data_IF_853745828774
#
_entry.id   IF_853745828774
#
_cell.length_a   1.000
_cell.length_b   1.000
_cell.length_c   1.000
_cell.angle_alpha   90.00
_cell.angle_beta   90.00
_cell.angle_gamma   90.00
#
_symmetry.space_group_name_H-M   'P 1'
#
loop_
_entity.id
_entity.type
_entity.pdbx_description
1 polymer ?
#
# COMPACT_ATOMS: atom_id res chain seq x y z
N UNK A 1 8.04 24.90 4.26
CA UNK A 1 7.18 24.22 4.94
C UNK A 1 7.79 23.57 6.39
N UNK A 2 6.16 23.05 6.95
CA UNK A 2 5.94 22.41 8.53
C UNK A 2 6.93 21.60 8.33
N UNK A 3 7.14 20.47 7.42
CA UNK A 3 7.82 19.56 7.28
C UNK A 3 9.26 19.80 6.98
N UNK A 4 9.95 20.89 6.39
CA UNK A 4 11.19 20.87 6.28
C UNK A 4 12.06 22.15 7.54
N UNK A 5 10.62 22.08 8.68
CA UNK A 5 11.43 22.87 9.66
C UNK A 5 11.36 24.82 9.35
N UNK A 6 11.11 25.29 8.18
CA UNK A 6 11.33 26.45 7.46
C UNK A 6 10.13 27.21 8.46
N UNK A 7 8.68 27.05 8.94
CA UNK A 7 7.98 27.21 10.08
C UNK A 7 8.15 26.38 11.69
N UNK A 8 8.71 27.54 12.15
CA UNK A 8 8.49 26.75 13.60
C UNK A 8 7.73 26.78 14.59
N UNK A 9 7.09 25.85 14.74
CA UNK A 9 5.48 25.55 15.55
C UNK A 9 5.99 24.35 16.85
N UNK A 10 5.14 24.46 17.55
CA UNK A 10 4.87 23.60 18.60
C UNK A 10 3.89 22.58 18.06
N UNK A 11 4.48 21.12 18.76
CA UNK A 11 3.32 20.21 18.61
C UNK A 11 2.51 19.88 17.82
N UNK A 12 1.58 20.96 18.76
CA UNK A 12 0.14 20.75 18.84
C UNK A 12 -0.08 21.93 17.74
N UNK A 13 0.48 22.80 17.43
CA UNK A 13 0.07 23.81 16.49
C UNK A 13 0.36 22.69 14.75
N UNK A 14 1.58 22.09 14.82
CA UNK A 14 1.94 21.47 13.74
C UNK A 14 0.70 20.44 13.72
N UNK A 15 0.63 19.56 14.82
CA UNK A 15 -0.29 18.83 14.44
C UNK A 15 -1.78 19.41 14.21
N UNK A 16 -2.33 20.20 14.33
CA UNK A 16 -3.51 21.20 13.94
C UNK A 16 -3.68 21.41 12.26
N UNK A 17 -2.20 21.82 12.19
CA UNK A 17 -2.00 22.78 10.67
C UNK A 17 -1.54 21.29 9.81
N UNK A 18 -1.25 20.36 10.08
CA UNK A 18 -0.81 19.38 9.69
C UNK A 18 -2.09 18.31 9.13
N UNK A 19 -3.05 18.08 10.21
CA UNK A 19 -4.79 17.34 9.92
C UNK A 19 -5.18 18.47 8.85
N UNK A 20 -4.97 19.67 9.03
CA UNK A 20 -5.63 20.25 7.99
C UNK A 20 -5.72 20.24 6.43
N UNK A 21 -4.17 19.86 6.48
CA UNK A 21 -3.41 19.75 5.07
C UNK A 21 -3.44 18.64 4.88
N UNK A 22 -3.45 17.23 5.71
CA UNK A 22 -3.94 15.93 5.28
C UNK A 22 -5.21 15.75 4.67
N UNK A 23 -6.28 16.72 5.60
CA UNK A 23 -7.97 16.60 4.65
C UNK A 23 -8.00 16.93 3.52
N UNK A 24 -7.33 18.19 3.28
CA UNK A 24 -6.91 18.86 1.58
C UNK A 24 -6.53 17.77 0.73
N UNK A 25 -5.36 17.74 1.05
CA UNK A 25 -4.61 16.31 0.52
C UNK A 25 -5.51 15.44 0.29
N UNK A 26 -6.62 14.68 0.35
CA UNK A 26 -7.38 13.67 0.13
C UNK A 26 -8.59 13.71 -0.43
N UNK A 27 -9.08 14.83 -0.44
CA UNK A 27 -10.06 15.55 -1.28
C UNK A 27 -10.01 15.10 -2.56
N UNK A 28 -11.06 14.77 -3.34
CA UNK A 28 -10.95 14.35 -4.93
C UNK A 28 -10.39 15.48 -5.96
N UNK A 29 -9.79 15.30 -6.19
CA UNK A 29 -8.96 16.11 -7.54
C UNK A 29 -9.54 15.89 -8.75
N UNK A 30 -9.39 16.91 -9.71
CA UNK A 30 -9.95 16.70 -10.70
C UNK A 30 -8.68 15.50 -11.68
N UNK A 31 -9.37 14.44 -12.03
CA UNK A 31 -8.24 13.01 -12.62
C UNK A 31 -7.65 13.50 -14.20
N UNK A 32 -6.74 14.21 -14.30
CA UNK A 32 -6.39 13.85 -15.46
C UNK A 32 -5.42 12.88 -15.37
N UNK A 33 -6.27 11.65 -16.09
CA UNK A 33 -6.36 9.99 -16.22
C UNK A 33 -4.84 10.42 -17.36
N UNK A 34 -4.73 10.97 -18.16
CA UNK A 34 -4.28 11.23 -19.56
C UNK A 34 -2.38 11.36 -19.24
N UNK A 35 -2.65 12.39 -18.59
CA UNK A 35 -0.91 12.80 -17.95
C UNK A 35 -0.60 11.21 -17.19
N UNK A 36 -1.16 11.11 -16.18
CA UNK A 36 -0.43 9.55 -15.58
C UNK A 36 -0.60 8.37 -16.40
N UNK A 37 -1.16 8.38 -17.28
CA UNK A 37 -0.72 6.95 -18.64
C UNK A 37 0.24 7.99 -19.22
N UNK A 38 0.39 9.41 -19.62
CA UNK A 38 1.77 9.40 -20.29
C UNK A 38 3.10 9.56 -19.40
N UNK A 39 2.86 9.58 -18.44
CA UNK A 39 4.19 9.53 -17.68
C UNK A 39 4.77 8.30 -17.09
N UNK A 40 3.77 6.72 -17.21
CA UNK A 40 3.67 5.56 -17.33
C UNK A 40 4.78 5.20 -18.45
N UNK A 41 3.96 5.52 -19.94
CA UNK A 41 4.36 5.18 -20.75
C UNK A 41 6.11 5.62 -20.67
N UNK A 42 6.29 7.18 -20.85
CA UNK A 42 7.17 7.73 -20.62
C UNK A 42 8.63 7.45 -19.57
N UNK A 43 8.49 6.45 -18.75
CA UNK A 43 8.97 5.78 -17.19
C UNK A 43 9.70 4.73 -18.31
N UNK A 44 9.10 3.45 -19.41
CA UNK A 44 9.22 2.82 -19.88
C UNK A 44 10.43 3.07 -20.86
N UNK A 45 10.66 4.29 -21.07
CA UNK A 45 12.02 4.74 -21.94
C UNK A 45 13.27 5.10 -20.77
N UNK A 46 12.94 5.37 -19.91
CA UNK A 46 14.01 6.13 -18.90
C UNK A 46 14.68 4.59 -18.02
N UNK A 47 13.82 3.47 -17.80
CA UNK A 47 14.06 2.17 -17.35
C UNK A 47 15.53 1.41 -17.78
N UNK A 48 16.70 1.23 -17.47
CA UNK A 48 17.10 0.57 -18.03
C UNK A 48 18.92 1.40 -17.82
N UNK A 49 18.39 2.56 -17.72
CA UNK A 49 19.83 3.07 -17.95
C UNK A 49 20.31 3.20 -16.86
N UNK A 50 20.66 1.53 -16.32
CA UNK A 50 21.71 1.60 -14.73
C UNK A 50 22.92 1.13 -15.17
N UNK A 51 23.57 1.90 -14.31
CA UNK A 51 25.47 1.76 -13.83
C UNK A 51 25.36 0.78 -12.95
N UNK A 52 25.83 -0.55 -12.69
CA UNK A 52 26.34 -1.35 -11.64
C UNK A 52 27.52 -1.55 -11.51
N UNK A 53 28.09 -1.22 -10.03
CA UNK A 53 29.41 -1.38 -9.54
C UNK A 53 29.65 -3.08 -9.05
N UNK A 54 30.42 -3.57 -9.49
CA UNK A 54 30.03 -4.97 -9.34
C UNK A 54 30.67 -6.06 -7.74
N UNK A 55 31.37 -4.80 -7.56
CA UNK A 55 31.61 -5.19 -6.05
C UNK A 55 29.69 -5.12 -4.64
N UNK A 56 29.27 -3.56 -5.16
CA UNK A 56 28.01 -3.72 -4.81
C UNK A 56 26.87 -4.90 -5.28
N UNK A 57 26.84 -5.22 -6.26
CA UNK A 57 25.79 -5.88 -7.27
C UNK A 57 26.10 -7.39 -6.44
N UNK A 58 27.50 -7.88 -6.13
CA UNK A 58 27.66 -9.13 -5.66
C UNK A 58 27.51 -9.51 -4.30
N UNK A 59 27.16 -8.09 -3.48
CA UNK A 59 27.02 -7.77 -2.06
C UNK A 59 25.09 -8.14 -1.94
N UNK A 60 24.39 -7.14 -2.65
CA UNK A 60 23.08 -7.64 -3.35
C UNK A 60 22.80 -8.99 -3.39
N UNK A 61 23.40 -8.98 -4.02
CA UNK A 61 23.42 -10.80 -4.56
C UNK A 61 23.46 -11.87 -3.73
N UNK A 62 24.70 -11.91 -2.68
CA UNK A 62 24.97 -12.39 -1.77
C UNK A 62 23.74 -12.55 -0.71
N UNK A 63 23.40 -11.71 -0.18
CA UNK A 63 21.72 -11.35 0.36
C UNK A 63 20.38 -11.78 0.12
N UNK A 64 19.99 -11.48 -1.10
CA UNK A 64 19.15 -12.18 -1.99
C UNK A 64 19.38 -13.29 -2.01
N UNK A 65 20.40 -13.99 -2.47
CA UNK A 65 20.32 -15.28 -2.70
C UNK A 65 20.51 -16.08 -0.64
N UNK A 66 21.12 -15.61 0.17
CA UNK A 66 20.87 -16.23 1.48
C UNK A 66 19.20 -16.14 2.08
N UNK A 67 18.46 -15.22 1.25
CA UNK A 67 16.95 -15.18 1.79
C UNK A 67 16.14 -16.21 0.85
N UNK A 68 16.39 -16.33 -0.33
CA UNK A 68 15.74 -16.67 -1.37
C UNK A 68 15.90 -18.47 -1.14
N UNK A 69 17.13 -18.76 -0.90
CA UNK A 69 17.96 -20.11 -0.91
C UNK A 69 17.48 -20.99 0.72
N UNK A 70 16.67 -19.94 1.62
CA UNK A 70 15.95 -20.60 2.60
C UNK A 70 14.44 -21.31 2.59
N UNK A 71 14.21 -20.91 1.32
CA UNK A 71 12.74 -21.16 0.66
C UNK A 71 12.72 -22.90 0.35
N UNK A 72 11.89 -23.31 1.31
CA UNK A 72 12.45 -25.23 1.36
C UNK A 72 10.79 -25.71 -0.04
N UNK A 73 9.74 -25.24 0.86
CA UNK A 73 8.66 -24.56 0.11
C UNK A 73 7.38 -23.68 -0.14
N UNK A 74 6.98 -23.61 -0.86
CA UNK A 74 6.30 -22.24 -2.11
C UNK A 74 4.93 -22.05 -0.92
N UNK A 75 4.85 -20.96 -0.52
CA UNK A 75 3.09 -20.86 -0.02
C UNK A 75 1.91 -20.74 -0.84
N UNK A 76 0.95 -21.72 -0.62
CA UNK A 76 -0.02 -21.91 -1.40
C UNK A 76 -0.54 -20.98 -1.98
N UNK A 77 -1.03 -21.52 -3.46
CA UNK A 77 -1.76 -20.28 -4.02
C UNK A 77 -3.40 -19.49 -4.12
N UNK A 78 -3.25 -18.58 -3.69
CA UNK A 78 -4.80 -18.05 -3.51
C UNK A 78 -4.81 -16.44 -4.14
N UNK A 79 -5.39 -15.90 -4.36
CA UNK A 79 -6.43 -14.91 -4.75
C UNK A 79 -6.24 -13.99 -3.75
N UNK A 80 -5.94 -12.59 -4.05
CA UNK A 80 -6.05 -11.62 -3.49
C UNK A 80 -7.21 -10.62 -3.73
N UNK A 81 -7.53 -9.61 -2.61
CA UNK A 81 -8.49 -8.75 -2.95
C UNK A 81 -8.63 -7.86 -4.52
N UNK A 82 -7.97 -7.69 -5.14
CA UNK A 82 -8.08 -6.75 -6.03
C UNK A 82 -8.40 -7.08 -7.64
N UNK A 83 -9.16 -6.62 -8.21
CA UNK A 83 -10.10 -7.23 -9.69
C UNK A 83 -8.64 -7.56 -9.96
N UNK A 84 -8.76 -8.56 -11.30
CA UNK A 84 -8.08 -9.41 -12.20
C UNK A 84 -8.07 -8.24 -13.80
N UNK A 85 -7.52 -8.59 -14.48
CA UNK A 85 -7.46 -8.03 -16.02
C UNK A 85 -8.81 -8.56 -16.81
N UNK A 86 -9.62 -9.32 -16.32
CA UNK A 86 -10.75 -10.11 -16.30
C UNK A 86 -12.14 -9.46 -15.98
N UNK A 87 -11.58 -8.56 -15.01
CA UNK A 87 -12.22 -7.39 -13.91
C UNK A 87 -13.32 -8.45 -12.91
N UNK A 88 -12.94 -9.73 -12.97
CA UNK A 88 -13.42 -10.54 -12.04
C UNK A 88 -12.65 -10.47 -10.63
N UNK A 89 -13.89 -10.17 -9.40
CA UNK A 89 -14.04 -9.67 -8.19
C UNK A 89 -14.22 -10.75 -7.07
N UNK A 90 -13.61 -11.05 -6.30
CA UNK A 90 -13.64 -12.14 -5.02
C UNK A 90 -13.98 -13.29 -5.35
N UNK A 91 -15.03 -13.97 -5.28
CA UNK A 91 -15.13 -15.68 -5.46
C UNK A 91 -15.27 -15.92 -6.76
N UNK A 92 -15.25 -14.75 -7.56
CA UNK A 92 -15.47 -15.10 -8.95
C UNK A 92 -14.11 -15.22 -10.08
N UNK A 93 -13.18 -14.95 -8.98
CA UNK A 93 -11.38 -14.98 -9.61
C UNK A 93 -11.50 -16.64 -9.27
N UNK A 94 -12.05 -17.34 -8.73
CA UNK A 94 -11.82 -18.96 -8.55
C UNK A 94 -12.64 -19.81 -9.58
N UNK A 95 -14.19 -19.18 -9.61
CA UNK A 95 -14.21 -19.61 -11.03
C UNK A 95 -14.12 -19.54 -12.24
N UNK A 96 -13.67 -18.10 -12.42
CA UNK A 96 -12.70 -17.54 -13.31
C UNK A 96 -11.83 -18.20 -13.78
N UNK A 97 -10.89 -19.04 -12.92
CA UNK A 97 -10.01 -19.78 -13.04
C UNK A 97 -10.01 -21.07 -13.26
N UNK A 98 -11.38 -21.78 -12.94
CA UNK A 98 -11.75 -23.31 -13.20
C UNK A 98 -12.03 -23.25 -14.41
N UNK A 99 -12.88 -22.06 -14.94
CA UNK A 99 -14.03 -22.12 -16.40
C UNK A 99 -12.88 -21.61 -17.19
N UNK A 100 -11.69 -20.51 -17.19
CA UNK A 100 -11.37 -20.53 -18.04
C UNK A 100 -9.76 -19.94 -17.93
N UNK A 101 -8.61 -20.83 -17.45
CA UNK A 101 -7.53 -21.25 -16.81
C UNK A 101 -6.49 -20.48 -18.07
N UNK A 102 -5.85 -19.33 -18.18
CA UNK A 102 -5.51 -18.94 -19.25
C UNK A 102 -4.03 -18.91 -18.54
N UNK A 103 -2.86 -19.46 -19.08
CA UNK A 103 -1.56 -19.68 -18.99
C UNK A 103 -0.84 -20.02 -20.04
N UNK A 104 0.83 -19.61 -19.73
CA UNK A 104 1.48 -19.99 -20.86
C UNK A 104 1.83 -21.41 -20.51
N UNK A 105 2.65 -22.20 -21.17
CA UNK A 105 2.93 -23.72 -21.09
C UNK A 105 3.59 -24.34 -19.79
N UNK A 106 4.69 -23.05 -19.46
CA UNK A 106 5.24 -23.12 -18.21
C UNK A 106 4.53 -23.06 -16.92
N UNK A 107 3.21 -22.40 -16.87
CA UNK A 107 2.47 -21.69 -15.88
C UNK A 107 1.43 -22.99 -15.80
N UNK A 108 1.32 -23.64 -17.06
CA UNK A 108 0.76 -24.72 -17.03
C UNK A 108 0.83 -25.63 -16.17
N UNK A 109 2.19 -25.73 -16.10
CA UNK A 109 2.89 -27.23 -15.55
C UNK A 109 2.62 -26.81 -13.91
N UNK A 110 2.86 -25.76 -13.79
CA UNK A 110 2.61 -25.10 -12.15
C UNK A 110 1.47 -25.14 -11.67
N UNK A 111 0.44 -25.30 -12.52
CA UNK A 111 -1.11 -25.08 -12.38
C UNK A 111 -1.54 -26.51 -12.37
N UNK A 112 -0.90 -27.46 -12.00
CA UNK A 112 -1.02 -28.99 -12.05
C UNK A 112 -2.14 -29.36 -11.47
N UNK A 113 -2.68 -28.82 -10.12
CA UNK A 113 -3.81 -29.68 -9.51
C UNK A 113 -5.00 -28.72 -9.93
N UNK A 114 -5.05 -27.45 -10.89
CA UNK A 114 -6.13 -27.50 -11.84
C UNK A 114 -6.40 -27.88 -13.26
N UNK A 115 -5.33 -28.70 -13.81
CA UNK A 115 -5.81 -28.88 -14.94
C UNK A 115 -7.15 -30.34 -14.53
N UNK A 116 -7.05 -30.74 -13.47
CA UNK A 116 -7.99 -31.72 -13.30
C UNK A 116 -9.54 -31.21 -13.59
N UNK A 117 -9.22 -29.82 -13.46
CA UNK A 117 -10.71 -29.16 -13.27
C UNK A 117 -11.11 -28.51 -14.10
N UNK A 118 -10.03 -27.48 -15.75
CA UNK A 118 -10.54 -26.98 -16.53
C UNK A 118 -9.54 -27.31 -17.53
N UNK A 119 -9.95 -27.70 -19.09
CA UNK A 119 -8.79 -26.63 -19.89
C UNK A 119 -7.79 -25.84 -19.89
N UNK A 120 -6.94 -25.69 -20.58
CA UNK A 120 -5.94 -24.15 -20.03
C UNK A 120 -6.17 -23.61 -21.01
N UNK A 121 -6.55 -22.49 -21.33
CA UNK A 121 -6.05 -21.86 -22.55
C UNK A 121 -4.64 -20.89 -22.68
N UNK A 122 -3.98 -21.17 -23.43
CA UNK A 122 -2.17 -20.52 -23.88
C UNK A 122 -2.19 -19.17 -24.50
N UNK A 123 -2.67 -18.43 -23.59
CA UNK A 123 -2.70 -16.38 -24.61
C UNK A 123 -1.92 -15.79 -23.43
N UNK A 124 -1.21 -15.00 -24.03
CA UNK A 124 -0.18 -14.27 -23.60
C UNK A 124 -0.88 -12.72 -23.57
N UNK A 125 -1.55 -12.92 -22.44
CA UNK A 125 -2.76 -11.13 -22.17
C UNK A 125 -1.85 -10.76 -21.31
N UNK A 126 -1.88 -9.39 -22.31
CA UNK A 126 -1.50 -8.32 -21.39
C UNK A 126 -2.40 -7.78 -20.19
N UNK A 127 -1.49 -7.21 -19.19
CA UNK A 127 -1.85 -6.42 -18.41
C UNK A 127 -2.99 -5.29 -18.08
N UNK A 128 -3.99 -5.02 -17.96
CA UNK A 128 -4.78 -4.10 -18.07
C UNK A 128 -4.51 -3.04 -17.43
N UNK A 129 -4.15 -2.01 -17.66
CA UNK A 129 -3.52 -0.91 -16.91
C UNK A 129 -5.15 -0.13 -16.37
N UNK A 130 -5.11 0.61 -14.78
CA UNK A 130 -6.17 0.89 -14.92
C UNK A 130 -5.54 2.09 -13.82
N UNK A 131 -6.00 3.54 -13.80
CA UNK A 131 -6.28 4.97 -12.30
C UNK A 131 -7.10 5.00 -11.47
N UNK A 132 -6.49 4.57 -10.86
CA UNK A 132 -7.28 5.02 -9.48
C UNK A 132 -7.06 5.72 -8.59
N UNK A 133 -7.71 6.90 -8.27
CA UNK A 133 -7.81 8.18 -6.63
C UNK A 133 -6.83 7.37 -6.15
N UNK A 134 -6.08 8.39 -5.65
CA UNK A 134 -5.08 8.47 -4.79
C UNK A 134 -5.12 9.39 -4.06
N UNK A 135 -5.25 10.85 -4.71
CA UNK A 135 -5.05 12.24 -3.85
C UNK A 135 -5.64 12.98 -4.85
N UNK A 136 -5.72 14.45 -4.52
CA UNK A 136 -5.80 15.12 -5.10
C UNK A 136 -4.96 16.08 -6.44
N UNK A 137 -3.46 15.33 -6.43
CA UNK A 137 -2.57 15.44 -6.99
C UNK A 137 -2.81 14.73 -8.32
N UNK A 138 -3.35 13.31 -8.22
CA UNK A 138 -3.53 12.82 -9.48
C UNK A 138 -3.85 11.01 -8.87
N UNK A 139 -3.71 10.35 -9.94
CA UNK A 139 -4.16 9.11 -9.82
C UNK A 139 -2.94 8.00 -9.35
N UNK A 140 -3.31 7.18 -9.18
CA UNK A 140 -2.62 5.80 -8.98
C UNK A 140 -2.46 4.72 -9.85
N UNK A 141 -1.31 4.56 -11.02
CA UNK A 141 -1.65 3.62 -11.89
C UNK A 141 -1.75 2.18 -11.78
N UNK A 142 -2.48 1.36 -11.89
CA UNK A 142 -2.61 -0.29 -10.75
C UNK A 142 -2.62 -1.25 -12.74
N UNK A 143 -1.81 -2.37 -12.81
CA UNK A 143 -1.63 -2.90 -13.73
C UNK A 143 -2.24 -4.08 -13.37
N UNK A 144 -3.44 -4.19 -13.58
CA UNK A 144 -4.29 -5.48 -13.11
C UNK A 144 -4.10 -6.91 -14.14
N UNK A 145 -3.26 -7.93 -13.49
CA UNK A 145 -3.00 -8.95 -14.22
C UNK A 145 -4.10 -9.97 -14.31
N UNK A 146 -3.77 -10.97 -15.24
CA UNK A 146 -4.74 -11.75 -15.74
C UNK A 146 -4.60 -12.82 -14.33
N UNK A 147 -6.29 -13.29 -14.09
CA UNK A 147 -6.96 -14.25 -12.75
C UNK A 147 -5.80 -15.68 -12.41
N UNK A 148 -5.24 -16.25 -13.72
CA UNK A 148 -3.95 -17.39 -13.28
C UNK A 148 -3.13 -16.98 -12.99
N UNK A 149 -2.36 -16.00 -13.73
CA UNK A 149 -0.97 -15.11 -13.04
C UNK A 149 -1.36 -14.63 -11.89
N UNK A 150 -2.31 -14.11 -11.48
CA UNK A 150 -2.63 -12.96 -9.71
C UNK A 150 -2.35 -14.26 -9.42
N UNK A 151 -2.87 -15.63 -9.41
CA UNK A 151 -3.15 -16.62 -8.49
C UNK A 151 -1.36 -17.05 -7.88
N UNK A 152 -0.69 -17.67 -9.21
CA UNK A 152 0.87 -17.78 -8.96
C UNK A 152 1.73 -16.76 -8.00
N UNK A 153 1.26 -15.52 -8.90
CA UNK A 153 1.85 -14.79 -7.94
C UNK A 153 1.76 -14.15 -6.69
N UNK A 154 0.64 -14.48 -6.43
CA UNK A 154 0.32 -14.26 -4.81
C UNK A 154 1.20 -15.51 -4.17
N UNK A 155 1.16 -16.16 -4.69
CA UNK A 155 1.73 -17.62 -3.74
C UNK A 155 3.35 -17.24 -3.78
N UNK A 156 4.14 -16.65 -4.66
CA UNK A 156 5.37 -16.08 -5.20
C UNK A 156 5.48 -14.82 -4.04
N UNK A 157 4.66 -14.14 -3.87
CA UNK A 157 4.50 -12.78 -2.92
C UNK A 157 4.83 -13.28 -1.75
N UNK A 158 3.91 -13.95 -1.31
CA UNK A 158 4.02 -14.46 0.36
C UNK A 158 5.31 -15.51 0.67
N UNK A 159 5.34 -16.11 -0.27
CA UNK A 159 6.74 -17.29 -0.16
C UNK A 159 8.08 -16.22 0.13
N UNK A 160 8.75 -15.40 -0.73
CA UNK A 160 9.28 -13.85 -0.49
C UNK A 160 9.16 -13.21 0.82
N UNK A 161 7.87 -13.12 1.04
CA UNK A 161 7.73 -12.64 2.30
C UNK A 161 8.00 -13.51 3.45
N UNK A 162 7.72 -14.52 3.47
CA UNK A 162 8.23 -15.58 4.65
C UNK A 162 9.81 -15.85 4.88
N UNK A 163 10.35 -15.79 3.34
CA UNK A 163 11.65 -15.69 3.67
C UNK A 163 12.11 -14.65 3.87
N UNK A 164 11.65 -13.34 3.74
CA UNK A 164 12.44 -12.18 4.44
C UNK A 164 11.80 -12.26 5.84
N UNK A 165 10.88 -12.84 6.76
CA UNK A 165 10.32 -12.51 7.49
C UNK A 165 11.32 -13.83 8.84
N UNK A 166 12.06 -15.05 7.89
CA UNK A 166 12.28 -15.86 8.17
C UNK A 166 14.16 -15.21 8.80
N UNK A 167 14.24 -14.31 7.97
CA UNK A 167 15.71 -13.64 8.09
C UNK A 167 15.78 -12.50 9.05
N UNK A 168 14.72 -12.07 9.71
CA UNK A 168 14.08 -11.30 10.77
C UNK A 168 13.27 -9.80 10.14
N UNK A 169 13.12 -9.62 8.77
CA UNK A 169 12.31 -8.71 8.25
C UNK A 169 10.97 -8.89 8.41
N UNK A 170 10.02 -8.29 9.88
CA UNK A 170 8.43 -8.46 9.55
C UNK A 170 8.12 -7.69 8.45
N UNK A 171 7.44 -8.23 7.64
CA UNK A 171 6.26 -8.09 6.66
C UNK A 171 4.45 -8.07 6.95
N UNK A 172 4.49 -8.56 8.18
CA UNK A 172 3.15 -8.89 8.24
C UNK A 172 2.46 -7.72 9.06
N UNK A 173 3.16 -7.10 9.60
CA UNK A 173 2.26 -5.75 10.30
C UNK A 173 3.68 -4.50 10.58
N UNK A 174 3.30 -3.40 9.89
CA UNK A 174 4.45 -2.17 10.03
C UNK A 174 4.55 -1.41 11.55
N UNK A 175 4.20 -2.62 12.47
CA UNK A 175 4.49 -2.13 13.96
C UNK A 175 5.97 -2.19 14.52
N UNK A 176 6.71 -3.02 14.29
CA UNK A 176 8.38 -2.85 14.22
C UNK A 176 8.93 -2.06 13.48
N UNK A 177 8.18 -2.30 12.05
CA UNK A 177 9.12 -0.93 11.27
C UNK A 177 9.06 0.30 11.80
N UNK A 178 7.78 0.91 13.00
CA UNK A 178 7.41 2.47 12.96
C UNK A 178 7.92 2.53 14.47
N UNK A 179 8.03 1.21 15.40
CA UNK A 179 8.51 1.22 16.95
C UNK A 179 10.48 1.39 16.33
N UNK A 180 11.30 0.35 15.39
CA UNK A 180 12.58 0.89 14.95
C UNK A 180 12.81 2.17 15.04
N UNK A 181 11.62 2.98 13.93
CA UNK A 181 11.92 4.57 14.13
C UNK A 181 11.75 5.11 15.39
N UNK A 182 10.61 5.07 16.43
CA UNK A 182 10.70 5.92 17.46
C UNK A 182 11.90 5.37 17.85
N UNK A 183 12.67 3.99 18.31
CA UNK A 183 13.76 3.90 19.11
C UNK A 183 14.87 4.53 18.51
N UNK A 184 14.87 5.11 17.69
CA UNK A 184 16.25 6.24 17.33
C UNK A 184 16.07 7.49 16.23
N UNK A 185 15.36 8.25 16.62
CA UNK A 185 14.32 9.11 15.69
C UNK A 185 15.97 10.33 15.91
N UNK A 186 16.75 9.88 16.81
CA UNK A 186 17.39 10.91 16.58
C UNK A 186 18.90 11.04 15.95
N UNK A 187 18.69 9.56 15.01
CA UNK A 187 19.81 8.69 14.32
C UNK A 187 19.60 8.51 13.19
N UNK A 188 17.78 8.16 12.77
CA UNK A 188 17.64 7.88 11.70
C UNK A 188 16.93 8.64 11.14
N UNK A 189 17.04 8.33 9.53
CA UNK A 189 16.81 8.91 8.26
C UNK A 189 15.59 8.05 7.88
N UNK A 190 14.56 8.33 7.72
CA UNK A 190 13.53 7.96 6.50
C UNK A 190 13.45 8.76 5.26
N UNK A 191 13.59 7.49 4.64
CA UNK A 191 13.74 7.66 2.82
C UNK A 191 12.54 6.87 2.01
N UNK A 192 11.82 7.50 1.15
CA UNK A 192 11.09 7.22 0.45
C UNK A 192 11.39 7.54 -0.88
N UNK A 193 10.72 6.65 -1.52
CA UNK A 193 10.97 6.23 -2.87
C UNK A 193 9.66 6.76 -3.99
N UNK A 194 9.99 7.75 -5.33
CA UNK A 194 9.11 7.79 -6.11
C UNK A 194 9.17 6.87 -7.13
N UNK A 195 7.85 6.60 -7.00
CA UNK A 195 7.59 5.44 -7.78
C UNK A 195 7.90 4.08 -8.01
N UNK A 196 8.47 3.78 -7.06
CA UNK A 196 9.68 2.78 -6.78
C UNK A 196 9.69 1.42 -7.28
N UNK A 197 8.20 0.92 -7.35
CA UNK A 197 8.00 -0.17 -8.10
C UNK A 197 7.90 0.12 -9.79
N UNK A 198 7.96 0.46 -10.46
CA UNK A 198 8.12 0.83 -11.27
C UNK A 198 9.06 1.08 -12.30
N UNK A 199 10.68 1.10 -11.13
CA UNK A 199 11.82 1.48 -11.43
C UNK A 199 12.72 0.53 -11.27
N UNK A 200 11.90 -0.83 -10.66
CA UNK A 200 12.91 -2.04 -10.39
C UNK A 200 12.69 -2.60 -11.57
N UNK A 201 13.96 -2.36 -12.71
CA UNK A 201 13.84 -2.57 -13.87
C UNK A 201 14.37 -4.35 -13.71
N UNK A 202 13.69 -4.88 -14.76
CA UNK A 202 14.60 -6.22 -14.91
C UNK A 202 16.16 -6.49 -15.11
N UNK A 203 16.66 -5.74 -15.28
CA UNK A 203 18.27 -5.77 -15.60
C UNK A 203 18.89 -5.33 -13.94
N UNK A 204 18.12 -5.04 -13.09
CA UNK A 204 18.77 -5.00 -11.83
C UNK A 204 17.91 -6.04 -10.77
N UNK A 205 17.01 -6.59 -11.37
CA UNK A 205 16.65 -8.32 -10.67
C UNK A 205 17.33 -9.27 -11.40
N UNK A 206 17.75 -9.44 -12.79
CA UNK A 206 18.52 -10.52 -13.09
C UNK A 206 20.24 -9.80 -12.47
N UNK A 207 20.31 -8.88 -11.70
CA UNK A 207 21.69 -8.99 -11.18
C UNK A 207 21.78 -9.63 -10.15
N UNK A 208 20.81 -9.57 -9.30
CA UNK A 208 20.41 -9.64 -7.83
C UNK A 208 19.89 -10.77 -7.34
N UNK A 209 18.95 -11.48 -8.12
CA UNK A 209 17.62 -12.43 -7.59
C UNK A 209 18.45 -13.58 -8.39
N UNK A 210 18.24 -15.14 -7.90
CA UNK A 210 18.68 -16.02 -8.28
C UNK A 210 18.08 -16.77 -9.92
N UNK A 211 18.50 -17.08 -10.91
CA UNK A 211 18.61 -17.56 -12.14
C UNK A 211 16.91 -18.28 -11.87
N UNK A 212 16.50 -19.36 -11.03
CA UNK A 212 15.79 -20.35 -10.92
C UNK A 212 14.53 -19.49 -10.42
N UNK A 213 14.67 -18.55 -9.40
CA UNK A 213 13.46 -17.37 -9.30
C UNK A 213 13.12 -16.23 -10.23
N UNK A 214 14.33 -15.81 -11.18
CA UNK A 214 13.74 -15.15 -12.41
C UNK A 214 13.72 -15.61 -12.97
N UNK A 215 13.58 -17.40 -13.32
CA UNK A 215 12.49 -18.31 -14.22
C UNK A 215 11.09 -18.09 -14.10
N UNK A 216 11.06 -17.81 -12.32
CA UNK A 216 9.65 -18.00 -12.37
C UNK A 216 8.74 -17.32 -12.07
N UNK A 217 9.50 -15.53 -12.16
CA UNK A 217 9.37 -14.46 -12.11
C UNK A 217 8.82 -14.26 -13.49
N UNK A 218 9.51 -14.45 -14.28
CA UNK A 218 9.59 -14.48 -16.04
C UNK A 218 8.31 -14.98 -16.35
N UNK A 219 7.93 -16.18 -15.82
CA UNK A 219 7.01 -16.62 -16.42
C UNK A 219 5.35 -16.89 -15.53
N UNK A 220 5.33 -15.72 -14.59
CA UNK A 220 4.33 -15.18 -14.01
C UNK A 220 4.17 -14.12 -14.28
N UNK A 221 4.55 -13.20 -14.71
CA UNK A 221 4.60 -11.64 -14.69
C UNK A 221 3.99 -11.52 -16.52
N UNK A 222 2.98 -10.49 -16.44
CA UNK A 222 2.94 -9.85 -18.18
C UNK A 222 4.19 -8.87 -18.43
N UNK A 223 4.36 -9.48 -19.79
CA UNK A 223 5.52 -8.55 -20.31
C UNK A 223 5.05 -7.08 -21.31
N UNK A 224 3.75 -7.48 -21.17
CA UNK A 224 2.90 -6.22 -22.10
C UNK A 224 2.13 -5.47 -21.18
N UNK A 225 1.35 -4.45 -21.49
CA UNK A 225 0.38 -3.34 -20.57
C UNK A 225 -0.31 -3.24 -21.64
N UNK A 226 -1.97 -3.31 -21.43
CA UNK A 226 -2.90 -2.12 -22.24
C UNK A 226 -3.08 -1.43 -21.60
N UNK A 227 -2.06 -0.43 -22.14
CA UNK A 227 -2.68 1.29 -21.77
C UNK A 227 -3.09 1.77 -22.39
N UNK A 228 -4.88 2.78 -21.79
CA UNK A 228 -5.97 3.35 -22.18
C UNK A 228 -5.17 4.19 -22.96
N UNK A 229 -5.80 4.78 -24.33
CA UNK A 229 -4.98 5.43 -25.26
C UNK A 229 -3.88 5.71 -25.84
N UNK A 230 -2.88 4.55 -25.51
CA UNK A 230 -1.55 4.12 -25.80
C UNK A 230 -1.34 2.78 -26.18
N UNK A 231 -2.75 2.14 -26.24
CA UNK A 231 -2.34 0.46 -26.94
C UNK A 231 -1.24 -0.23 -26.10
N UNK A 232 -0.83 -1.42 -26.49
CA UNK A 232 0.16 -2.48 -25.86
C UNK A 232 1.79 -1.54 -25.68
N UNK A 233 2.04 -1.86 -24.51
CA UNK A 233 3.02 -1.31 -24.51
C UNK A 233 3.88 -1.96 -23.36
N UNK A 234 4.99 -2.53 -24.21
CA UNK A 234 6.15 -3.64 -23.26
C UNK A 234 6.73 -3.15 -22.16
N UNK A 235 6.66 -3.78 -21.29
CA UNK A 235 7.58 -3.55 -19.61
C UNK A 235 8.39 -3.78 -19.94
N UNK A 236 9.49 -2.91 -19.06
CA UNK A 236 11.21 -3.18 -18.57
C UNK A 236 10.86 -3.24 -17.07
N UNK A 237 9.80 -2.98 -16.23
CA UNK A 237 9.67 -3.32 -14.60
C UNK A 237 9.95 -4.87 -14.39
N UNK A 238 10.29 -5.19 -13.56
CA UNK A 238 10.05 -6.65 -12.85
C UNK A 238 8.50 -6.90 -12.45
N UNK A 239 8.00 -6.13 -11.88
CA UNK A 239 6.77 -6.25 -11.02
C UNK A 239 6.13 -4.84 -11.39
N UNK A 240 4.59 -4.53 -12.13
CA UNK A 240 4.02 -3.36 -11.63
C UNK A 240 3.21 -3.20 -10.71
N UNK A 241 2.24 -2.24 -10.17
CA UNK A 241 1.81 -2.12 -8.81
C UNK A 241 0.57 -2.61 -8.87
N UNK A 242 -0.03 -4.01 -8.65
CA UNK A 242 -0.78 -4.47 -8.96
C UNK A 242 -0.37 -5.77 -9.26
N UNK A 243 0.72 -6.77 -9.93
CA UNK A 243 1.30 -7.73 -9.77
C UNK A 243 1.54 -7.95 -8.14
N UNK A 244 1.29 -9.50 -8.13
CA UNK A 244 0.77 -10.25 -6.37
C UNK A 244 2.21 -10.62 -5.79
N UNK A 245 3.24 -10.60 -6.58
CA UNK A 245 4.40 -10.29 -5.49
C UNK A 245 5.13 -8.92 -5.58
N UNK A 246 4.81 -8.03 -6.01
CA UNK A 246 5.14 -6.40 -6.48
C UNK A 246 5.72 -5.69 -5.01
N UNK A 247 5.24 -5.93 -4.05
CA UNK A 247 5.17 -5.09 -2.79
C UNK A 247 6.78 -6.32 -2.00
N UNK A 248 6.55 -7.58 -2.04
CA UNK A 248 7.41 -8.11 -1.54
C UNK A 248 8.62 -8.24 -2.06
N UNK A 249 8.76 -8.41 -3.40
CA UNK A 249 9.71 -8.15 -3.88
C UNK A 249 10.93 -6.93 -3.83
N UNK A 250 10.07 -5.57 -4.17
CA UNK A 250 10.52 -4.22 -3.96
C UNK A 250 11.19 -4.17 -1.93
N UNK A 251 10.77 -4.55 -1.30
CA UNK A 251 10.70 -4.87 -0.21
C UNK A 251 12.00 -5.63 0.16
N UNK A 252 12.46 -6.85 -0.77
CA UNK A 252 13.29 -7.88 -1.20
C UNK A 252 14.63 -6.57 -1.19
N UNK A 253 13.93 -5.77 -2.45
CA UNK A 253 15.47 -5.03 -3.17
C UNK A 253 15.90 -4.12 -2.66
N UNK A 254 15.29 -3.53 -1.67
CA UNK A 254 15.55 -2.27 -0.86
C UNK A 254 16.23 -2.73 0.11
N UNK A 255 15.87 -4.14 1.45
CA UNK A 255 16.40 -4.43 2.03
C UNK A 255 17.94 -5.26 1.73
N UNK A 256 18.03 -5.22 0.30
CA UNK A 256 19.71 -5.43 -0.73
C UNK A 256 20.51 -4.47 -0.25
N UNK A 257 19.56 -3.35 -0.75
CA UNK A 257 20.46 -2.14 -0.83
C UNK A 257 20.69 -1.52 0.63
N UNK A 258 20.14 -1.53 1.69
CA UNK A 258 20.28 -1.42 2.93
C UNK A 258 21.34 -2.55 3.51
N UNK A 259 21.56 -3.51 3.22
CA UNK A 259 22.40 -4.63 3.69
C UNK A 259 23.89 -4.22 3.06
N UNK A 260 23.82 -3.58 1.94
CA UNK A 260 24.86 -3.93 0.79
C UNK A 260 25.86 -2.57 1.65
N UNK A 261 25.20 -1.48 2.08
CA UNK A 261 25.47 -0.02 2.37
C UNK A 261 26.13 0.03 3.92
N UNK A 262 25.63 -1.09 4.99
CA UNK A 262 25.92 -1.52 6.15
C UNK A 262 26.52 -2.77 6.41
N UNK A 263 26.73 -3.28 5.62
CA UNK A 263 27.08 -4.88 5.73
C UNK A 263 26.78 -5.21 6.74
N UNK A 264 25.37 -5.25 7.22
CA UNK A 264 24.47 -6.34 8.47
C UNK A 264 23.26 -6.18 7.52
N UNK A 265 22.88 -7.96 7.37
CA UNK A 265 21.83 -8.74 7.19
C UNK A 265 20.80 -8.90 7.90
N UNK A 266 21.33 -8.02 9.20
CA UNK A 266 20.17 -8.46 10.28
C UNK A 266 18.90 -6.90 10.23
N UNK A 267 18.09 -6.99 9.68
CA UNK A 267 17.02 -5.48 10.01
C UNK A 267 16.93 -5.06 11.81
N UNK A 268 16.47 -4.13 11.76
CA UNK A 268 16.10 -3.30 13.07
C UNK A 268 17.27 -3.01 13.71
N UNK A 269 18.50 -3.07 13.50
CA UNK A 269 20.05 -3.20 14.23
C UNK A 269 20.20 -1.16 13.20
N UNK A 270 20.63 -1.48 12.30
CA UNK A 270 21.25 0.06 11.55
C UNK A 270 20.21 -0.07 10.56
N UNK A 271 18.96 -0.39 9.97
CA UNK A 271 17.80 -0.54 8.93
C UNK A 271 17.07 -1.17 9.33
N UNK A 272 15.63 -0.53 8.66
CA UNK A 272 14.47 -1.54 8.35
C UNK A 272 13.96 -1.17 6.90
N UNK A 273 13.06 -2.02 6.30
CA UNK A 273 12.41 -1.91 5.24
C UNK A 273 10.37 -2.14 5.36
N UNK A 274 9.84 -1.52 4.59
CA UNK A 274 8.64 -1.62 4.67
C UNK A 274 8.06 -1.44 3.14
N UNK A 275 8.45 -2.42 1.98
CA UNK A 275 8.03 -2.16 0.50
C UNK A 275 9.12 -1.15 -0.05
N UNK A 276 8.73 0.34 -0.22
CA UNK A 276 9.73 1.58 -0.29
C UNK A 276 9.71 2.55 0.40
N UNK A 277 9.39 1.94 1.62
CA UNK A 277 9.56 2.87 3.08
C UNK A 277 10.86 2.49 3.86
N UNK A 278 12.06 3.21 3.69
CA UNK A 278 13.16 2.75 4.09
C UNK A 278 13.77 3.42 5.44
N UNK A 279 13.86 2.76 6.38
CA UNK A 279 14.84 3.92 7.73
C UNK A 279 15.78 3.27 7.94
N UNK A 280 17.47 3.91 7.47
CA UNK A 280 18.55 3.97 7.74
C UNK A 280 19.05 4.60 8.82
N UNK A 281 20.21 4.06 9.44
CA UNK A 281 21.17 5.25 10.57
C UNK A 281 21.96 6.13 9.61
N UNK A 282 21.52 7.85 9.91
CA UNK A 282 22.02 8.85 9.03
C UNK A 282 23.36 8.59 8.34
N UNK A 283 24.32 7.82 9.10
CA UNK A 283 25.68 7.86 8.73
C UNK A 283 26.00 7.02 7.39
N UNK A 284 24.57 5.78 6.77
CA UNK A 284 24.66 5.17 5.75
C UNK A 284 23.88 6.43 4.62
N UNK A 285 22.93 6.86 5.11
CA UNK A 285 22.17 7.29 4.41
C UNK A 285 22.79 8.07 2.69
N UNK A 286 23.67 8.83 2.89
CA UNK A 286 24.20 9.02 1.12
C UNK A 286 24.74 8.28 0.93
N UNK A 287 25.38 6.85 1.19
CA UNK A 287 26.04 5.65 0.39
C UNK A 287 24.23 4.87 -0.08
N UNK A 288 23.53 4.51 0.54
CA UNK A 288 22.86 4.55 0.10
C UNK A 288 22.14 5.26 -0.84
N UNK A 289 21.71 6.41 -0.93
CA UNK A 289 21.20 7.19 -2.03
C UNK A 289 21.87 7.27 -2.83
N UNK A 290 23.39 7.21 -3.24
CA UNK A 290 24.22 6.61 -4.40
C UNK A 290 23.97 5.16 -4.71
N UNK A 291 23.75 4.17 -4.26
CA UNK A 291 23.58 2.61 -4.57
C UNK A 291 22.20 2.78 -4.78
N UNK A 292 20.99 3.58 -4.11
CA UNK A 292 19.89 3.73 -5.10
C UNK A 292 19.74 4.04 -6.58
N UNK A 293 20.18 5.44 -6.83
CA UNK A 293 20.66 6.20 -7.41
C UNK A 293 21.27 5.40 -8.78
N UNK A 294 22.34 4.56 -8.47
CA UNK A 294 23.02 3.38 -9.49
C UNK A 294 22.03 2.50 -9.99
N UNK A 295 20.83 1.77 -9.15
CA UNK A 295 20.57 0.87 -9.17
C UNK A 295 18.71 1.34 -10.24
N UNK A 296 18.83 2.95 -10.49
CA UNK A 296 18.20 3.59 -11.03
C UNK A 296 16.51 3.60 -10.28
N UNK A 297 16.57 3.64 -8.86
CA UNK A 297 15.41 4.24 -8.03
C UNK A 297 15.73 5.36 -7.68
N UNK A 298 14.63 6.12 -7.54
CA UNK A 298 14.38 7.45 -7.52
C UNK A 298 14.02 8.15 -6.11
N UNK A 299 15.10 8.79 -5.45
CA UNK A 299 14.67 8.73 -3.86
C UNK A 299 13.81 10.41 -3.99
N UNK A 300 12.86 10.06 -3.30
CA UNK A 300 11.49 10.89 -3.13
C UNK A 300 12.56 12.09 -1.91
N UNK A 301 12.99 13.15 -1.80
CA UNK A 301 14.14 14.70 -0.98
C UNK A 301 12.95 14.86 -0.32
N UNK A 302 11.29 15.09 -1.09
CA UNK A 302 10.08 15.85 -0.50
C UNK A 302 9.80 15.35 0.49
N UNK A 303 9.95 13.63 0.53
CA UNK A 303 9.35 12.80 1.75
C UNK A 303 10.48 12.12 2.27
N UNK A 304 11.96 12.87 2.24
CA UNK A 304 12.72 11.74 2.84
C UNK A 304 13.21 12.69 4.29
N UNK A 305 13.10 12.47 5.45
CA UNK A 305 13.42 13.11 6.68
C UNK A 305 14.39 12.56 7.04
N UNK A 306 15.61 13.74 7.13
CA UNK A 306 17.00 13.65 8.26
C UNK A 306 16.42 13.59 9.46
N UNK A 307 17.30 13.75 10.75
CA UNK A 307 17.78 13.69 11.65
C UNK A 307 17.55 15.09 12.22
N UNK A 308 17.82 15.77 11.50
CA UNK A 308 18.10 17.81 11.92
C UNK A 308 16.61 18.09 11.64
N UNK A 309 15.82 17.34 10.48
CA UNK A 309 14.64 18.04 9.96
C UNK A 309 13.65 17.72 11.31
N UNK A 310 12.73 18.58 11.89
CA UNK A 310 11.66 18.19 12.88
C UNK A 310 10.41 17.53 12.42
N UNK A 311 10.42 16.90 11.63
CA UNK A 311 9.50 15.78 11.37
C UNK A 311 10.23 14.44 10.72
N UNK A 312 9.43 13.18 11.46
CA UNK A 312 9.84 11.95 10.49
C UNK A 312 8.63 11.53 9.69
N UNK A 313 8.74 10.56 8.51
CA UNK A 313 7.23 10.23 8.33
C UNK A 313 7.58 8.32 7.42
N UNK A 314 7.25 7.63 8.34
CA UNK A 314 7.07 5.93 7.64
C UNK A 314 5.46 5.26 7.44
N UNK A 315 5.14 4.81 6.49
CA UNK A 315 4.14 3.96 6.83
C UNK A 315 2.68 4.49 7.08
N UNK A 316 2.82 5.87 6.83
CA UNK A 316 1.55 6.32 7.60
C UNK A 316 1.79 6.76 8.80
N UNK A 317 2.66 6.86 9.77
CA UNK A 317 2.82 7.69 10.77
C UNK A 317 3.72 8.91 10.44
N UNK A 318 3.29 9.82 11.00
CA UNK A 318 3.84 11.45 11.13
C UNK A 318 4.56 11.35 12.41
N UNK A 319 6.09 11.51 12.92
CA UNK A 319 6.25 11.83 14.17
C UNK A 319 6.94 13.55 14.07
N UNK A 320 6.74 14.01 14.98
CA UNK A 320 6.89 15.00 15.76
C UNK A 320 8.96 14.67 16.51
N UNK A 321 9.66 14.96 15.72
CA UNK A 321 10.74 14.48 16.39
C UNK A 321 11.46 15.19 17.80
N UNK A 322 10.76 16.09 18.11
CA UNK A 322 11.13 16.95 19.58
C UNK A 322 10.56 16.23 20.65
N UNK A 323 9.49 15.84 20.32
CA UNK A 323 8.67 15.39 21.41
C UNK A 323 8.81 13.75 21.15
N UNK A 324 8.81 13.06 20.21
CA UNK A 324 8.51 11.50 19.74
C UNK A 324 6.87 11.57 19.26
N UNK A 325 6.02 12.37 19.01
CA UNK A 325 4.62 12.25 19.12
C UNK A 325 4.28 12.06 17.78
N UNK A 326 3.73 11.08 17.54
CA UNK A 326 2.33 10.89 16.22
C UNK A 326 1.70 12.33 16.11
N UNK A 327 1.85 12.76 15.32
CA UNK A 327 0.90 13.90 14.41
C UNK A 327 0.26 13.85 12.95
N UNK A 328 0.55 12.72 12.67
CA UNK A 328 -0.78 11.94 12.11
C UNK A 328 -2.30 12.19 12.01
N UNK A 329 -3.05 12.86 11.86
CA UNK A 329 -4.41 12.47 12.30
C UNK A 329 -5.12 10.84 11.39
N UNK A 330 -5.84 10.46 12.46
CA UNK A 330 -6.63 9.19 11.91
C UNK A 330 -7.69 10.13 10.80
N UNK A 331 -7.59 9.98 9.77
CA UNK A 331 -8.69 10.75 8.70
C UNK A 331 -9.10 9.75 7.89
N UNK A 332 -10.40 9.68 7.25
CA UNK A 332 -10.88 9.00 6.37
C UNK A 332 -11.20 9.63 5.19
N UNK A 333 -11.39 8.90 4.21
CA UNK A 333 -11.77 9.52 2.87
C UNK A 333 -12.70 10.60 3.00
N UNK A 334 -12.92 11.57 2.77
CA UNK A 334 -14.14 12.50 2.36
C UNK A 334 -15.13 11.63 1.23
N UNK A 335 -16.12 11.52 1.39
CA UNK A 335 -16.84 10.45 0.30
C UNK A 335 -16.92 11.46 -0.85
N UNK A 336 -16.53 10.84 -1.73
CA UNK A 336 -16.88 11.89 -3.36
C UNK A 336 -18.13 11.99 -3.58
N UNK A 337 -19.30 11.25 -3.22
CA UNK A 337 -20.67 11.35 -3.25
C UNK A 337 -21.23 11.28 -2.14
N UNK A 338 -22.22 12.45 -1.73
CA UNK A 338 -23.22 11.92 -0.68
C UNK A 338 -24.46 11.64 -1.43
N UNK A 339 -24.41 10.03 -0.92
CA UNK A 339 -26.04 9.14 -0.65
C UNK A 339 -26.48 9.15 0.42
N UNK A 340 -27.78 9.12 0.50
CA UNK A 340 -28.77 9.39 1.96
C UNK A 340 -29.07 8.00 1.73
N UNK A 341 -29.67 7.08 0.38
CA UNK A 341 -29.79 6.31 -0.06
C UNK A 341 -29.32 4.57 0.25
N UNK A 342 -27.46 5.11 -0.11
CA UNK A 342 -26.63 3.83 -0.23
C UNK A 342 -26.34 3.78 1.27
N UNK A 343 -26.39 2.45 1.52
CA UNK A 343 -25.60 2.52 3.00
C UNK A 343 -24.46 2.66 3.50
N UNK A 344 -23.27 2.34 2.30
CA UNK A 344 -21.98 2.34 2.13
C UNK A 344 -21.58 3.68 1.80
N UNK A 345 -22.65 4.69 1.57
CA UNK A 345 -22.07 6.25 1.36
C UNK A 345 -22.39 6.55 2.88
N UNK A 346 -23.72 6.14 3.09
CA UNK A 346 -23.97 6.78 5.04
C UNK A 346 -22.71 6.13 5.71
N UNK A 347 -22.26 4.92 5.95
CA UNK A 347 -21.15 4.36 7.06
C UNK A 347 -20.19 5.01 6.70
N UNK A 348 -19.62 5.65 4.88
CA UNK A 348 -18.42 6.43 4.95
C UNK A 348 -18.38 7.70 5.58
N UNK A 349 -19.85 8.61 5.76
CA UNK A 349 -20.35 9.52 5.83
C UNK A 349 -20.28 9.67 7.53
N UNK A 350 -20.61 8.76 8.31
CA UNK A 350 -20.53 8.36 9.89
C UNK A 350 -19.00 8.06 9.99
N UNK A 351 -18.56 7.54 9.16
CA UNK A 351 -16.96 7.33 9.59
C UNK A 351 -16.33 8.81 9.22
N UNK A 352 -16.52 9.69 8.87
CA UNK A 352 -16.03 11.07 8.49
C UNK A 352 -16.44 11.74 9.34
N UNK A 353 -18.00 12.19 9.64
CA UNK A 353 -18.59 12.72 11.32
C UNK A 353 -17.67 12.40 12.71
N UNK A 354 -17.25 10.78 13.03
CA UNK A 354 -16.57 10.27 13.89
C UNK A 354 -15.04 11.23 13.65
N UNK A 355 -14.34 10.85 12.31
CA UNK A 355 -12.83 11.60 12.49
C UNK A 355 -13.08 13.21 12.52
N UNK A 356 -13.88 13.72 12.06
CA UNK A 356 -14.31 15.21 11.94
C UNK A 356 -14.41 15.67 13.77
N UNK A 357 -15.00 14.81 14.64
CA UNK A 357 -15.70 14.77 16.13
C UNK A 357 -14.36 14.62 16.42
N UNK A 358 -13.45 13.67 16.36
CA UNK A 358 -11.84 13.52 17.25
C UNK A 358 -11.01 14.35 16.76
N UNK A 359 -10.71 14.85 15.43
CA UNK A 359 -9.69 15.87 15.59
C UNK A 359 -10.18 17.09 15.38
N UNK A 360 -11.35 17.65 16.40
CA UNK A 360 -11.56 19.12 16.72
C UNK A 360 -12.42 19.89 15.86
N UNK A 361 -13.08 19.32 14.14
CA UNK A 361 -13.48 19.99 13.56
C UNK A 361 -15.14 20.29 14.00
N UNK A 362 -15.44 21.17 14.96
CA UNK A 362 -16.81 20.85 15.51
C UNK A 362 -17.73 21.36 14.40
N UNK A 363 -17.67 22.09 13.70
CA UNK A 363 -18.47 22.69 12.74
C UNK A 363 -18.46 21.74 11.74
N UNK A 364 -17.78 20.89 11.11
CA UNK A 364 -17.73 19.59 10.12
C UNK A 364 -18.55 18.93 10.35
N UNK A 365 -18.28 18.65 12.18
CA UNK A 365 -18.78 17.32 13.02
C UNK A 365 -20.46 17.41 12.73
N UNK A 366 -20.84 18.91 13.52
CA UNK A 366 -22.39 19.31 13.66
C UNK A 366 -23.28 18.98 12.56
N UNK A 367 -22.20 19.65 10.70
CA UNK A 367 -23.05 19.25 10.15
C UNK A 367 -23.40 18.15 9.36
N UNK A 368 -22.33 17.35 9.52
CA UNK A 368 -22.69 15.87 8.90
C UNK A 368 -23.41 14.91 10.05
N UNK A 369 -23.62 15.81 11.37
CA UNK A 369 -24.42 15.42 12.48
C UNK A 369 -25.89 15.40 11.78
N UNK A 370 -26.26 17.04 11.48
CA UNK A 370 -27.48 16.92 11.08
C UNK A 370 -27.94 16.38 9.94
N UNK A 371 -26.86 15.75 9.16
CA UNK A 371 -27.61 15.56 7.84
C UNK A 371 -27.45 14.07 7.81
N UNK A 372 -26.94 13.13 9.08
CA UNK A 372 -27.08 11.81 9.42
C UNK A 372 -27.98 11.75 10.39
N UNK A 373 -28.61 12.55 11.38
CA UNK A 373 -29.24 12.04 11.71
C UNK A 373 -31.07 11.83 11.77
N UNK A 374 -31.20 12.49 10.59
CA UNK A 374 -32.58 11.85 10.12
C UNK A 374 -32.69 10.93 9.82
N UNK A 375 -31.37 10.41 8.89
CA UNK A 375 -31.24 8.69 8.42
C UNK A 375 -31.62 8.06 9.57
N UNK A 376 -30.87 8.54 11.26
CA UNK A 376 -31.11 7.22 12.03
C UNK A 376 -32.17 7.54 12.47
N UNK A 377 -33.11 8.42 12.56
CA UNK A 377 -34.82 8.48 12.46
C UNK A 377 -35.22 7.39 11.70
N UNK A 378 -35.27 7.64 10.46
CA UNK A 378 -36.16 6.45 10.05
C UNK A 378 -35.27 4.94 9.90
N UNK A 379 -34.06 4.74 10.73
CA UNK A 379 -33.59 3.67 10.35
C UNK A 379 -33.83 2.80 11.59
N UNK A 380 -34.61 3.33 12.69
CA UNK A 380 -34.86 3.07 13.97
C UNK A 380 -36.44 3.03 13.06
N UNK A 381 -37.28 3.40 12.52
CA UNK A 381 -38.78 2.84 11.67
C UNK A 381 -37.75 1.85 10.84
N UNK A 382 -36.86 1.45 10.40
CA UNK A 382 -36.51 0.55 8.79
C UNK A 382 -35.33 -0.37 9.70
N UNK A 383 -35.57 -0.96 10.34
CA UNK A 383 -34.59 -1.64 11.37
C UNK A 383 -33.58 -2.52 10.09
N UNK A 384 -34.23 -2.77 9.08
CA UNK A 384 -33.16 -4.09 7.89
C UNK A 384 -32.46 -3.05 7.55
N UNK A 385 -32.10 -1.77 6.88
CA UNK A 385 -31.71 -0.95 5.91
C UNK A 385 -30.35 -0.69 6.67
N UNK A 386 -29.87 -0.12 8.16
CA UNK A 386 -29.05 0.58 8.67
C UNK A 386 -28.51 -0.28 9.98
N UNK A 387 -28.66 -1.48 10.41
CA UNK A 387 -28.34 -2.29 11.38
C UNK A 387 -26.63 -1.87 12.12
N UNK A 388 -26.78 -1.63 12.82
CA UNK A 388 -25.06 -1.11 13.38
C UNK A 388 -24.94 0.25 12.68
N UNK A 389 -25.41 1.18 12.65
CA UNK A 389 -25.35 2.27 12.96
C UNK A 389 -25.10 3.24 13.89
N UNK A 390 -24.27 4.12 14.78
CA UNK A 390 -24.05 4.35 15.71
C UNK A 390 -23.70 5.93 15.28
N UNK A 391 -24.71 6.67 15.41
CA UNK A 391 -24.61 8.31 15.30
C UNK A 391 -24.05 8.61 16.81
N UNK A 392 -22.80 9.46 16.57
CA UNK A 392 -21.96 9.76 17.82
C UNK A 392 -22.55 11.50 17.53
N UNK A 393 -23.01 12.24 19.07
CA UNK A 393 -23.55 13.69 18.88
C UNK A 393 -21.81 14.51 19.20
N UNK A 394 -21.78 15.79 17.94
CA UNK A 394 -20.46 16.25 17.53
C UNK A 394 -20.09 17.02 19.23
N UNK A 395 -20.90 17.17 20.29
CA UNK A 395 -20.55 17.63 21.33
C UNK A 395 -20.08 16.67 22.18
N UNK A 396 -20.12 15.25 22.46
CA UNK A 396 -20.14 14.37 23.53
C UNK A 396 -19.40 13.19 22.59
N UNK A 397 -18.24 13.24 22.49
CA UNK A 397 -16.91 11.96 21.69
C UNK A 397 -17.58 10.70 22.96
N UNK A 398 -18.01 10.46 23.80
CA UNK A 398 -17.06 9.50 25.06
C UNK A 398 -18.76 9.32 25.65
N UNK A 399 -19.90 10.19 25.27
CA UNK A 399 -20.98 9.70 26.23
C UNK A 399 -22.34 8.91 25.21
N UNK A 400 -22.06 8.16 25.21
CA UNK A 400 -23.05 7.63 24.36
C UNK A 400 -24.56 7.41 24.40
N UNK A 401 -25.09 8.34 25.29
CA UNK A 401 -26.44 8.70 25.43
C UNK A 401 -27.31 8.94 24.98
N UNK A 402 -27.07 9.75 23.56
CA UNK A 402 -28.03 9.46 22.13
C UNK A 402 -28.13 8.22 22.05
N UNK A 403 -27.50 7.30 21.93
CA UNK A 403 -27.76 5.96 21.44
C UNK A 403 -29.02 5.31 22.59
N UNK A 404 -29.25 5.76 23.98
CA UNK A 404 -29.86 5.23 24.67
C UNK A 404 -31.20 6.18 24.61
N UNK A 405 -31.08 7.38 24.30
CA UNK A 405 -32.44 7.76 24.14
C UNK A 405 -32.74 7.20 22.48
N UNK A 406 -32.63 6.77 21.63
CA UNK A 406 -32.43 6.04 20.45
C UNK A 406 -33.12 4.63 20.29
N UNK A 407 -32.02 3.95 21.15
CA UNK A 407 -32.77 2.48 21.68
C UNK A 407 -33.69 2.14 22.67
N UNK A 408 -34.62 2.02 23.02
CA UNK A 408 -35.55 1.88 24.13
C UNK A 408 -34.84 2.02 25.44
N UNK A 409 -33.79 2.15 25.66
CA UNK A 409 -33.57 2.45 26.83
C UNK A 409 -33.00 1.36 27.62
N UNK A 410 -33.16 -0.04 26.99
CA UNK A 410 -32.09 -1.24 27.72
C UNK A 410 -31.46 -1.68 27.06
N UNK A 411 -30.14 -0.99 26.69
CA UNK A 411 -29.17 -1.50 25.95
C UNK A 411 -28.03 -0.50 26.69
N UNK A 412 -27.12 -1.18 27.82
CA UNK A 412 -26.03 -0.97 28.01
C UNK A 412 -25.03 -0.28 26.73
N UNK A 413 -24.38 1.50 26.47
CA UNK A 413 -23.92 1.67 25.43
C UNK A 413 -22.91 0.97 25.21
N UNK A 414 -21.82 0.48 25.91
CA UNK A 414 -21.00 -0.61 25.59
C UNK A 414 -21.38 -2.16 25.09
N UNK A 415 -22.55 -2.52 24.72
CA UNK A 415 -23.09 -3.42 24.21
C UNK A 415 -23.69 -3.36 22.64
N UNK A 416 -23.95 -1.93 22.08
CA UNK A 416 -24.07 -1.86 21.02
C UNK A 416 -23.02 -1.58 19.82
N UNK A 417 -22.37 -2.96 20.14
CA UNK A 417 -21.82 -3.75 19.07
C UNK A 417 -22.96 -3.93 17.77
N UNK A 418 -21.99 -4.09 16.73
CA UNK A 418 -23.29 -4.42 15.39
C UNK A 418 -22.61 -6.29 15.71
N UNK A 419 -24.25 -6.89 15.78
CA UNK A 419 -24.06 -8.34 16.14
C UNK A 419 -24.58 -8.85 15.17
N UNK A 420 -23.74 -9.51 14.14
CA UNK A 420 -24.10 -10.34 12.52
C UNK A 420 -25.11 -11.39 13.14
N UNK A 421 -25.69 -11.38 14.04
CA UNK A 421 -26.57 -12.81 14.37
C UNK A 421 -27.64 -12.17 14.43
N UNK A 422 -27.93 -10.80 14.99
CA UNK A 422 -29.64 -10.42 15.16
C UNK A 422 -30.04 -10.26 13.63
N UNK A 423 -29.82 -11.00 12.80
CA UNK A 423 -31.18 -11.24 11.60
C UNK A 423 -32.54 -11.54 12.19
#
# INVERSE_FOLDING_TARGET
>A
SIRSGEIQMGSDEASRSFQFLCVLQKMPGAKDTTEVLNKLVSKQTLIGNVHFKTSSMLAARRYVHGVLNAVDVFEPCKHGPGATAERSLYDDKYYDLKRRPRATNWLYAQLDPLRRIAPVQFDDVPSRVIVVEKNWKGGRVIAAEQTSRQFLQQSIGRTIKAALEKSGLDLTENGKHKSFLMSGLEHLVTVDLSDASDFVSMRLAHGIIPSNWMKLINSTRSKVLDVPGHGLVKTKTVASMGNGYCFALLSLVCSAACCTVTGNSRPYKTWSVWGDDIIIHSRYYQKLVELLTQWGLIVNYEKTFQPCQPFAETCGMDVWRCDGRNVRPHYLRCPAKFSTTDQRAVEKLRSFQRFATNSGLSLTASYLYDILAPMYTDTLKNRKLFRGLVLRSPMFTDIPGHINEVSDGTCDPKVIRYNPNLQ
#
